data_IF_497021744819
#
_entry.id   IF_497021744819
#
_cell.length_a   1.000
_cell.length_b   1.000
_cell.length_c   1.000
_cell.angle_alpha   90.00
_cell.angle_beta   90.00
_cell.angle_gamma   90.00
#
_symmetry.space_group_name_H-M   'P 1'
#
loop_
_entity.id
_entity.type
_entity.pdbx_description
1 polymer ?
#
# COMPACT_ATOMS: atom_id res chain seq x y z
N UNK A 1 12.50 -16.17 16.30
CA UNK A 1 13.39 -16.80 15.55
C UNK A 1 12.09 -17.69 14.82
N UNK A 2 10.87 -18.16 15.13
CA UNK A 2 9.86 -19.04 14.78
C UNK A 2 9.27 -18.27 13.13
N UNK A 3 9.47 -17.03 12.76
CA UNK A 3 8.91 -16.67 11.84
C UNK A 3 9.90 -16.77 10.95
N UNK A 4 11.10 -16.92 11.05
CA UNK A 4 12.29 -17.38 10.07
C UNK A 4 12.24 -18.65 9.62
N UNK A 5 12.02 -19.57 10.66
CA UNK A 5 12.20 -20.87 10.31
C UNK A 5 10.70 -21.14 9.36
N UNK A 6 9.74 -20.29 9.64
CA UNK A 6 8.34 -20.74 8.72
C UNK A 6 8.55 -19.91 7.17
N UNK A 7 9.52 -19.09 7.39
CA UNK A 7 10.13 -18.26 5.82
C UNK A 7 10.74 -19.16 5.28
N UNK A 8 11.30 -19.37 5.64
CA UNK A 8 12.83 -20.79 5.11
C UNK A 8 12.55 -22.11 4.54
N UNK A 9 10.87 -22.71 5.39
CA UNK A 9 10.22 -23.44 5.40
C UNK A 9 9.99 -23.65 4.15
N UNK A 10 8.94 -22.06 3.83
CA UNK A 10 8.08 -22.00 2.83
C UNK A 10 9.32 -21.81 1.79
N UNK A 11 9.66 -20.84 1.22
CA UNK A 11 11.11 -21.16 0.81
C UNK A 11 11.53 -22.43 0.21
N UNK A 12 12.23 -23.55 1.33
CA UNK A 12 12.54 -24.67 0.82
C UNK A 12 11.48 -25.06 0.03
N UNK A 13 10.17 -25.35 0.77
CA UNK A 13 8.96 -26.07 -0.42
C UNK A 13 8.54 -25.71 -1.73
N UNK A 14 9.10 -24.85 -1.94
CA UNK A 14 8.15 -23.52 -3.04
C UNK A 14 9.83 -22.83 -3.81
N UNK A 15 10.15 -23.80 -4.41
CA UNK A 15 11.59 -23.43 -5.19
C UNK A 15 11.20 -22.45 -6.63
N UNK A 16 9.96 -22.41 -6.79
CA UNK A 16 9.33 -21.38 -7.72
C UNK A 16 9.25 -20.06 -7.50
N UNK A 17 9.38 -20.19 -6.26
CA UNK A 17 8.84 -18.50 -5.73
C UNK A 17 10.19 -17.98 -6.06
N UNK A 18 9.99 -16.67 -6.45
CA UNK A 18 11.02 -15.54 -6.92
C UNK A 18 10.85 -14.03 -6.09
N UNK A 19 9.58 -13.88 -5.83
CA UNK A 19 9.48 -12.55 -5.02
C UNK A 19 8.91 -12.66 -3.61
N UNK A 20 9.27 -12.53 -2.10
CA UNK A 20 8.83 -13.02 -0.99
C UNK A 20 8.78 -11.27 -0.39
N UNK A 21 7.64 -10.57 0.34
CA UNK A 21 7.66 -9.73 1.28
C UNK A 21 7.44 -10.51 2.56
N UNK A 22 8.39 -9.61 3.24
CA UNK A 22 8.33 -10.16 4.65
C UNK A 22 7.89 -9.29 5.66
N UNK A 23 6.72 -9.94 6.20
CA UNK A 23 5.07 -9.17 6.97
C UNK A 23 4.52 -8.12 6.29
N UNK A 24 3.51 -7.65 6.69
CA UNK A 24 2.27 -7.19 6.51
C UNK A 24 2.17 -6.32 7.77
N UNK A 25 2.48 -4.64 7.37
CA UNK A 25 1.62 -3.30 8.28
C UNK A 25 2.74 -3.63 9.77
N UNK A 26 3.69 -3.89 10.00
CA UNK A 26 4.49 -3.31 11.07
C UNK A 26 4.59 -2.58 12.31
N UNK A 27 3.77 -1.73 11.26
CA UNK A 27 3.87 -0.24 11.81
C UNK A 27 2.26 -0.16 12.79
N UNK A 28 1.40 -1.27 12.49
CA UNK A 28 0.77 -1.51 13.16
C UNK A 28 0.39 -2.26 14.48
N UNK A 29 0.02 -1.86 15.23
CA UNK A 29 -0.14 -2.38 16.77
C UNK A 29 -0.76 -4.08 16.69
N UNK A 30 -1.56 -4.08 15.95
CA UNK A 30 -2.45 -5.64 15.85
C UNK A 30 -1.70 -6.44 14.48
N UNK A 31 -0.82 -5.72 14.13
CA UNK A 31 -0.43 -6.42 12.98
C UNK A 31 1.34 -6.57 14.09
N UNK A 32 1.28 -6.45 14.88
CA UNK A 32 2.98 -6.44 15.33
C UNK A 32 2.25 -7.15 17.14
N UNK A 33 1.69 -7.77 17.17
CA UNK A 33 0.69 -8.66 18.23
C UNK A 33 0.49 -7.82 19.56
N UNK A 34 -0.14 -6.47 19.26
CA UNK A 34 -0.95 -5.44 19.97
C UNK A 34 0.18 -5.00 21.24
N UNK A 35 1.78 -5.42 20.37
CA UNK A 35 2.60 -4.18 21.30
C UNK A 35 3.01 -2.70 20.14
N UNK A 36 3.63 -1.99 20.60
CA UNK A 36 3.69 -0.91 20.00
C UNK A 36 4.76 -1.20 18.84
N UNK A 37 4.74 -0.85 17.72
CA UNK A 37 5.50 -0.97 16.02
C UNK A 37 6.90 -0.98 16.62
N UNK A 38 8.01 -1.65 16.80
CA UNK A 38 9.36 -1.33 16.31
C UNK A 38 10.19 -1.30 16.07
N UNK A 39 10.47 -0.43 15.08
CA UNK A 39 11.20 -0.09 13.67
C UNK A 39 12.86 -1.03 13.68
N UNK A 40 13.58 -0.57 14.77
CA UNK A 40 14.41 -1.51 15.29
C UNK A 40 14.21 -3.09 15.33
N UNK A 41 13.26 -2.99 16.06
CA UNK A 41 13.16 -4.78 15.98
C UNK A 41 12.58 -5.70 14.74
N UNK A 42 11.58 -4.69 13.95
CA UNK A 42 11.57 -5.20 13.15
C UNK A 42 12.54 -4.89 12.14
N UNK A 43 13.56 -4.01 11.80
CA UNK A 43 15.05 -4.41 11.50
C UNK A 43 15.66 -5.57 11.10
N UNK A 44 15.86 -5.50 12.63
CA UNK A 44 16.10 -7.32 12.72
C UNK A 44 15.45 -8.33 12.55
N UNK A 45 14.71 -8.34 12.65
CA UNK A 45 13.67 -9.82 11.88
C UNK A 45 13.48 -9.36 10.56
N UNK A 46 13.61 -8.52 9.47
CA UNK A 46 13.84 -8.47 8.61
C UNK A 46 15.11 -8.66 8.05
N UNK A 47 15.74 -8.77 8.89
CA UNK A 47 18.07 -8.64 8.30
C UNK A 47 18.05 -9.93 8.25
N UNK A 48 18.05 -10.96 9.04
CA UNK A 48 17.98 -11.98 9.71
C UNK A 48 16.90 -13.00 9.06
N UNK A 49 15.32 -12.58 8.37
CA UNK A 49 14.76 -13.44 7.28
C UNK A 49 15.49 -13.20 6.10
N UNK A 50 16.11 -12.49 5.67
CA UNK A 50 16.47 -11.94 4.39
C UNK A 50 17.66 -12.86 4.31
N UNK A 51 18.54 -12.97 5.29
CA UNK A 51 19.80 -13.26 5.61
C UNK A 51 19.70 -15.00 4.89
N UNK A 52 18.71 -15.73 6.11
CA UNK A 52 18.20 -16.82 5.60
C UNK A 52 17.67 -17.54 4.49
N UNK A 53 16.70 -16.45 4.03
CA UNK A 53 16.24 -16.74 2.59
C UNK A 53 17.32 -16.79 1.15
N UNK A 54 18.42 -15.61 1.29
CA UNK A 54 19.24 -15.99 0.47
C UNK A 54 20.64 -17.15 1.10
N UNK A 55 20.49 -17.62 1.74
CA UNK A 55 21.39 -18.90 2.07
C UNK A 55 20.77 -20.13 1.04
N UNK A 56 19.78 -19.83 1.15
CA UNK A 56 18.14 -21.03 0.52
C UNK A 56 18.15 -21.22 -0.79
N UNK A 57 18.15 -19.78 -1.02
CA UNK A 57 17.67 -19.09 -2.59
C UNK A 57 18.01 -17.67 -2.94
N UNK A 58 19.37 -18.15 -3.22
CA UNK A 58 20.14 -16.47 -3.59
C UNK A 58 18.90 -15.50 -5.10
N UNK A 59 17.99 -16.18 -5.50
CA UNK A 59 17.09 -15.43 -6.66
C UNK A 59 16.23 -14.78 -6.02
N UNK A 60 15.76 -15.34 -4.89
CA UNK A 60 14.50 -14.60 -4.57
C UNK A 60 14.56 -12.86 -4.42
N UNK A 61 13.78 -12.43 -4.64
CA UNK A 61 14.01 -10.94 -4.49
C UNK A 61 13.06 -10.80 -3.40
N UNK A 62 13.51 -9.98 -2.33
CA UNK A 62 13.08 -9.69 -1.28
C UNK A 62 12.28 -7.89 -1.08
N UNK A 63 10.91 -8.36 -0.57
CA UNK A 63 10.47 -6.84 -0.59
C UNK A 63 10.06 -6.63 1.06
N UNK A 64 10.28 -5.20 1.15
CA UNK A 64 9.95 -4.65 2.42
C UNK A 64 8.72 -4.91 2.51
N UNK A 65 8.56 -4.90 3.69
CA UNK A 65 6.91 -4.83 4.22
C UNK A 65 6.16 -3.29 3.89
N UNK A 66 4.40 -3.88 2.95
CA UNK A 66 3.67 -2.50 2.98
C UNK A 66 3.52 -1.71 4.32
N UNK A 67 3.66 -0.79 4.41
CA UNK A 67 3.37 -0.33 5.75
C UNK A 67 1.72 0.58 5.65
N UNK A 68 1.24 0.41 6.66
CA UNK A 68 -0.44 1.36 6.51
C UNK A 68 0.04 2.20 6.45
N UNK A 69 -0.59 3.17 5.54
CA UNK A 69 -0.53 4.69 5.67
C UNK A 69 -1.27 5.48 6.64
N UNK A 70 -0.72 6.01 7.55
CA UNK A 70 -1.39 6.67 8.97
C UNK A 70 -0.70 7.78 9.01
N UNK A 71 -1.27 8.48 9.80
CA UNK A 71 -0.75 9.98 9.96
C UNK A 71 -0.24 9.65 11.78
N UNK A 72 -0.21 8.42 12.35
CA UNK A 72 0.53 8.37 13.40
C UNK A 72 -0.24 9.17 15.07
N UNK A 73 -1.70 9.06 14.97
CA UNK A 73 -2.59 9.82 15.67
C UNK A 73 -3.18 8.97 16.32
N UNK A 74 -3.14 7.79 16.58
CA UNK A 74 -4.13 6.60 16.92
C UNK A 74 -3.17 5.53 17.69
N UNK A 75 -3.18 6.22 19.33
CA UNK A 75 -2.03 5.81 19.82
C UNK A 75 -1.55 4.51 20.04
N UNK A 76 -2.94 3.38 20.02
CA UNK A 76 -3.39 2.36 20.49
C UNK A 76 -2.68 1.22 19.04
N UNK A 77 -3.28 2.27 18.19
CA UNK A 77 -3.55 1.46 17.01
C UNK A 77 -2.82 1.56 15.86
N UNK A 78 -2.21 2.75 15.78
CA UNK A 78 -0.84 3.26 14.74
C UNK A 78 -0.14 4.43 15.41
N UNK A 79 0.73 4.45 16.43
CA UNK A 79 1.24 5.29 16.97
C UNK A 79 2.18 6.28 16.07
N UNK A 80 2.50 5.97 15.15
CA UNK A 80 3.78 6.36 14.30
C UNK A 80 3.31 6.26 12.67
N UNK A 81 3.52 7.27 11.94
CA UNK A 81 3.32 7.52 10.84
C UNK A 81 4.26 5.98 9.76
N UNK A 82 3.53 5.50 8.73
CA UNK A 82 4.54 4.57 8.23
C UNK A 82 5.48 5.21 7.68
N UNK A 83 5.83 6.87 7.32
CA UNK A 83 7.16 7.43 7.09
C UNK A 83 8.19 7.76 8.29
N UNK A 84 7.70 8.05 9.16
CA UNK A 84 8.37 7.73 10.30
C UNK A 84 8.86 6.17 10.77
N UNK A 85 8.13 5.65 10.73
CA UNK A 85 8.39 4.04 10.97
C UNK A 85 9.58 3.43 9.79
N UNK A 86 8.86 3.77 8.36
CA UNK A 86 10.59 3.59 7.66
C UNK A 86 11.40 4.29 7.18
N UNK A 87 11.69 5.68 8.50
CA UNK A 87 12.88 6.29 8.55
C UNK A 87 13.78 6.01 9.42
N UNK A 88 12.72 5.23 10.94
CA UNK A 88 13.79 4.61 11.26
C UNK A 88 14.16 3.13 11.10
N UNK A 89 13.30 2.86 10.77
CA UNK A 89 14.22 0.98 9.68
C UNK A 89 15.30 1.80 8.66
N UNK A 90 15.48 2.71 7.98
CA UNK A 90 16.41 3.08 7.42
C UNK A 90 17.59 3.33 7.97
N UNK A 91 17.51 4.21 9.44
CA UNK A 91 17.80 4.25 10.63
C UNK A 91 18.68 3.14 11.31
N UNK A 92 18.20 2.53 11.28
CA UNK A 92 18.90 0.75 12.22
C UNK A 92 19.16 0.03 10.89
N UNK A 93 19.51 0.67 9.78
CA UNK A 93 20.61 -0.56 8.75
C UNK A 93 19.62 -1.25 8.19
N UNK A 94 17.77 -1.11 7.09
CA UNK A 94 17.35 -1.96 6.66
C UNK A 94 17.67 -1.55 5.44
N UNK A 95 18.45 -0.82 4.73
CA UNK A 95 18.47 -0.75 3.03
C UNK A 95 19.09 -2.13 2.59
N UNK A 96 19.87 -2.78 3.10
CA UNK A 96 20.56 -3.65 2.60
C UNK A 96 19.56 -5.18 3.26
N UNK A 97 18.95 -5.15 3.58
CA UNK A 97 17.51 -6.43 3.61
C UNK A 97 16.63 -6.79 2.51
N UNK A 98 16.61 -5.89 2.02
CA UNK A 98 15.47 -5.88 1.00
C UNK A 98 16.08 -5.31 -0.49
N UNK A 99 14.95 -5.98 -1.56
CA UNK A 99 15.58 -5.31 -2.63
C UNK A 99 14.66 -4.45 -3.55
N UNK A 100 13.02 -4.77 -2.87
CA UNK A 100 12.19 -3.70 -3.56
C UNK A 100 11.31 -3.33 -2.41
N UNK A 101 10.88 -2.17 -2.39
CA UNK A 101 10.30 -1.59 -1.34
C UNK A 101 8.79 -1.78 -1.57
N UNK A 102 7.99 -2.17 -0.85
CA UNK A 102 6.38 -2.40 -1.07
C UNK A 102 6.13 -1.00 -0.55
N UNK A 103 4.80 -0.74 -0.96
CA UNK A 103 4.15 0.67 -0.48
C UNK A 103 2.64 0.48 -0.66
N UNK A 104 1.51 0.83 0.26
CA UNK A 104 0.14 0.96 -0.04
C UNK A 104 0.13 2.34 -0.85
N UNK A 105 -1.66 2.62 -1.46
CA UNK A 105 -1.42 3.57 -2.40
C UNK A 105 -2.88 3.55 -2.33
N UNK A 106 -3.72 3.57 -1.10
CA UNK A 106 -4.59 3.88 -1.30
C UNK A 106 -5.40 5.57 -1.13
N UNK A 107 -6.58 5.89 -2.33
CA UNK A 107 -6.89 7.19 -2.05
C UNK A 107 -8.00 7.32 -1.01
N UNK A 108 -8.73 6.56 -0.12
CA UNK A 108 -9.08 6.66 0.97
C UNK A 108 -10.59 7.67 0.36
N UNK A 109 -11.25 6.97 -0.92
CA UNK A 109 -12.26 7.57 -1.48
C UNK A 109 -12.04 9.24 -2.58
N UNK A 110 -11.01 9.45 -2.61
CA UNK A 110 -10.52 10.65 -3.26
C UNK A 110 -10.02 10.25 -4.44
N UNK A 111 -10.52 11.23 -5.43
CA UNK A 111 -10.28 11.45 -6.84
C UNK A 111 -8.55 11.29 -7.04
N UNK A 112 -7.92 10.15 -8.19
CA UNK A 112 -6.74 9.70 -8.05
C UNK A 112 -5.53 10.71 -8.52
N UNK A 113 -6.44 11.58 -9.32
CA UNK A 113 -5.87 12.81 -10.14
C UNK A 113 -5.97 14.20 -9.41
N UNK A 114 -6.25 13.88 -7.91
CA UNK A 114 -5.77 15.17 -6.74
C UNK A 114 -4.59 15.30 -6.61
N UNK A 115 -3.96 16.71 -6.38
CA UNK A 115 -2.74 16.82 -6.15
C UNK A 115 -2.75 17.18 -5.14
N UNK A 116 -2.14 17.20 -4.08
CA UNK A 116 -1.97 18.03 -2.93
C UNK A 116 -2.05 19.11 -2.80
N UNK A 117 -1.18 19.84 -3.46
CA UNK A 117 -1.11 20.81 -3.94
C UNK A 117 -1.81 21.90 -4.28
N UNK A 118 -2.90 21.06 -5.23
CA UNK A 118 -3.71 21.74 -5.89
C UNK A 118 -5.21 22.24 -4.70
N UNK A 119 -5.37 21.19 -3.99
CA UNK A 119 -6.77 21.10 -3.22
C UNK A 119 -5.77 22.20 -1.97
N UNK A 120 -4.89 22.23 -1.78
CA UNK A 120 -4.81 23.40 -0.51
C UNK A 120 -4.68 24.89 -1.33
N UNK A 121 -4.44 25.45 -2.84
CA UNK A 121 -4.79 26.50 -3.45
C UNK A 121 -5.96 26.20 -3.52
N UNK A 122 -7.02 25.79 -3.73
CA UNK A 122 -8.34 25.71 -4.44
C UNK A 122 -9.38 25.66 -3.67
N UNK A 123 -9.44 25.54 -1.97
CA UNK A 123 -10.61 25.49 -1.00
C UNK A 123 -11.66 26.83 -1.04
N UNK A 124 -12.28 27.36 -1.81
CA UNK A 124 -13.23 28.72 -1.86
C UNK A 124 -13.40 28.67 -0.11
N UNK A 125 -14.02 27.63 0.77
CA UNK A 125 -14.15 28.05 2.08
C UNK A 125 -13.61 27.35 3.41
N UNK A 126 -11.83 27.18 3.16
CA UNK A 126 -10.96 26.81 3.80
C UNK A 126 -9.67 28.21 3.85
N UNK A 127 -9.91 28.90 4.62
CA UNK A 127 -9.09 30.51 4.34
C UNK A 127 -7.48 29.12 4.60
N UNK A 128 -6.03 29.75 4.65
CA UNK A 128 -5.45 29.73 4.56
C UNK A 128 -4.58 28.58 5.64
N UNK A 129 -5.39 28.41 6.35
CA UNK A 129 -5.49 28.18 7.92
C UNK A 129 -5.17 26.13 7.77
N UNK A 130 -5.57 25.75 6.67
CA UNK A 130 -5.06 24.28 6.43
C UNK A 130 -3.60 23.69 6.08
N UNK A 131 -2.87 24.81 5.87
CA UNK A 131 -1.34 24.96 5.55
C UNK A 131 -0.56 24.79 7.10
N UNK A 132 -1.07 24.38 8.26
CA UNK A 132 -1.22 24.84 9.52
C UNK A 132 -0.54 23.09 9.71
N UNK A 133 -1.59 22.05 9.23
CA UNK A 133 -1.52 20.62 8.85
C UNK A 133 -0.32 20.41 8.37
N UNK A 134 0.98 19.51 7.90
CA UNK A 134 1.63 19.11 7.63
C UNK A 134 1.40 18.22 7.11
N UNK A 135 2.11 18.50 5.61
CA UNK A 135 1.63 17.74 4.32
C UNK A 135 1.42 16.14 4.68
N UNK A 136 2.82 15.50 5.84
CA UNK A 136 2.56 14.38 5.89
C UNK A 136 1.59 13.89 6.61
N UNK A 137 0.70 14.43 7.19
CA UNK A 137 -0.25 13.96 8.35
C UNK A 137 -1.91 13.17 7.30
N UNK A 138 -1.79 14.07 5.33
CA UNK A 138 -2.68 13.45 5.07
C UNK A 138 -2.51 12.50 3.83
N UNK A 139 -3.53 11.20 3.96
CA UNK A 139 -3.64 10.38 3.67
C UNK A 139 -4.15 10.32 2.09
N UNK A 140 -3.51 10.23 1.09
CA UNK A 140 -4.15 9.99 -0.49
C UNK A 140 -3.45 9.38 -1.37
N UNK A 141 -3.51 9.10 -2.28
CA UNK A 141 -2.82 8.61 -3.11
C UNK A 141 -1.38 9.17 -3.56
N UNK A 142 -1.31 10.75 -3.37
CA UNK A 142 0.32 11.25 -3.21
C UNK A 142 0.80 10.85 -1.94
N UNK A 143 1.11 10.37 -1.51
CA UNK A 143 1.41 9.72 0.14
C UNK A 143 2.99 9.14 -0.50
N UNK A 144 2.07 7.45 -1.38
CA UNK A 144 3.55 7.51 -1.93
C UNK A 144 4.65 7.85 -2.36
N UNK A 145 4.20 9.15 -2.63
CA UNK A 145 5.66 10.15 -2.97
C UNK A 145 6.22 10.92 -1.92
N UNK A 146 5.86 10.76 -0.55
CA UNK A 146 6.65 11.00 0.49
C UNK A 146 7.04 9.79 1.13
N UNK A 147 6.68 8.36 0.86
CA UNK A 147 7.35 7.32 0.97
C UNK A 147 8.44 7.43 0.22
N UNK A 148 8.90 7.95 -0.99
CA UNK A 148 10.09 7.98 -2.09
C UNK A 148 11.45 8.84 -1.54
N UNK A 149 10.26 9.99 -0.78
CA UNK A 149 11.20 10.76 -0.60
C UNK A 149 12.15 10.77 0.75
N UNK A 150 11.47 9.74 1.59
CA UNK A 150 11.84 9.30 2.71
C UNK A 150 13.47 8.01 2.37
N UNK A 151 13.12 7.45 0.92
CA UNK A 151 14.07 6.51 0.27
C UNK A 151 15.45 7.43 -0.05
N UNK A 152 14.80 8.48 -0.53
CA UNK A 152 15.78 9.49 -1.34
C UNK A 152 16.27 9.92 -0.08
N UNK A 153 16.08 10.56 0.84
CA UNK A 153 16.96 11.04 2.00
C UNK A 153 17.50 9.77 2.60
N UNK A 154 17.33 8.46 2.43
CA UNK A 154 18.43 7.27 3.03
C UNK A 154 19.20 7.07 1.84
N UNK A 155 19.31 8.07 0.88
CA UNK A 155 19.91 7.35 -0.21
C UNK A 155 19.85 6.38 -0.76
N UNK A 156 18.84 5.58 -0.84
CA UNK A 156 18.07 4.60 -1.70
C UNK A 156 17.42 5.22 -2.96
N UNK A 157 18.23 5.68 -3.78
CA UNK A 157 17.36 6.18 -5.15
C UNK A 157 17.13 4.78 -5.93
N UNK A 158 17.62 3.94 -6.30
CA UNK A 158 17.81 2.98 -7.21
C UNK A 158 16.88 1.82 -6.76
N UNK A 159 16.29 1.66 -5.79
CA UNK A 159 15.67 1.19 -5.26
C UNK A 159 13.90 1.17 -5.88
N UNK A 160 13.31 0.36 -6.35
CA UNK A 160 12.11 0.21 -7.27
C UNK A 160 10.95 0.18 -6.22
N UNK A 161 9.79 0.77 -6.35
CA UNK A 161 8.90 0.63 -5.61
C UNK A 161 7.68 -0.14 -5.88
N UNK A 162 7.10 -1.12 -5.45
CA UNK A 162 5.91 -1.55 -5.94
C UNK A 162 4.79 -2.03 -4.81
N UNK A 163 3.50 -0.90 -5.24
CA UNK A 163 2.35 -1.08 -4.28
C UNK A 163 1.74 -2.05 -4.85
N UNK A 164 1.69 -3.15 -3.37
CA UNK A 164 1.24 -3.80 -3.40
C UNK A 164 -0.15 -3.99 -3.08
N UNK A 165 -1.01 -3.09 -2.33
CA UNK A 165 -2.10 -2.82 -2.36
C UNK A 165 -2.75 -0.95 -2.68
N UNK A 166 -3.47 -1.16 -3.28
CA UNK A 166 -4.25 -0.11 -3.85
C UNK A 166 -5.69 -0.43 -4.12
N UNK A 167 -6.95 0.26 -4.23
CA UNK A 167 -8.01 0.25 -4.40
C UNK A 167 -9.59 1.26 -3.72
N UNK A 168 -10.29 1.20 -4.02
CA UNK A 168 -11.32 1.63 -3.91
C UNK A 168 -12.48 1.53 -3.00
N UNK A 169 -12.89 1.59 -2.00
CA UNK A 169 -14.13 0.90 -1.01
C UNK A 169 -15.93 1.56 -1.62
N UNK A 170 -16.58 0.78 -1.99
CA UNK A 170 -17.78 0.87 -2.46
C UNK A 170 -19.07 0.95 -1.67
N UNK A 171 -18.45 0.59 -0.36
CA UNK A 171 -19.77 0.59 0.90
C UNK A 171 -20.91 1.00 0.91
N UNK A 172 -22.22 0.67 0.41
CA UNK A 172 -23.52 0.92 0.48
C UNK A 172 -23.72 1.28 2.01
N UNK A 173 -25.26 1.86 1.93
CA UNK A 173 -25.73 2.55 2.74
C UNK A 173 -26.47 1.58 3.94
N UNK A 174 -26.32 0.22 3.50
CA UNK A 174 -26.75 -0.68 4.67
C UNK A 174 -25.59 -0.94 5.51
N UNK A 175 -24.50 -0.58 5.03
CA UNK A 175 -23.06 -0.51 6.05
C UNK A 175 -23.20 0.50 7.46
N UNK A 176 -23.41 0.58 8.44
CA UNK A 176 -23.39 1.93 9.24
C UNK A 176 -22.37 2.78 9.12
N UNK A 177 -22.71 3.79 9.19
CA UNK A 177 -21.75 5.27 8.36
C UNK A 177 -20.80 5.29 9.30
N UNK A 178 -20.41 4.92 10.40
CA UNK A 178 -19.34 5.09 11.37
C UNK A 178 -17.92 4.25 10.73
N UNK A 179 -18.52 2.67 10.13
CA UNK A 179 -18.13 1.77 9.59
C UNK A 179 -17.93 1.97 8.06
N UNK A 180 -18.71 2.52 7.46
CA UNK A 180 -18.64 2.61 5.83
C UNK A 180 -17.66 3.57 5.37
N UNK A 181 -17.50 4.93 6.31
CA UNK A 181 -16.25 6.10 6.51
C UNK A 181 -15.20 5.29 6.28
N UNK A 182 -15.01 4.51 7.29
CA UNK A 182 -13.28 4.40 7.73
C UNK A 182 -12.26 3.80 6.97
N UNK A 183 -12.70 4.11 5.44
CA UNK A 183 -11.78 4.23 4.18
C UNK A 183 -11.79 4.94 3.41
N UNK A 184 -12.37 6.10 4.15
CA UNK A 184 -12.57 7.81 3.46
C UNK A 184 -14.35 7.19 3.10
N UNK A 185 -14.60 8.06 2.42
CA UNK A 185 -16.29 8.77 1.56
C UNK A 185 -16.25 7.13 0.61
N UNK A 186 -17.70 6.35 0.92
CA UNK A 186 -17.13 5.31 -0.52
C UNK A 186 -17.69 6.01 -1.93
N UNK A 187 -17.22 5.60 -2.45
CA UNK A 187 -17.19 5.51 -4.05
C UNK A 187 -18.37 4.89 -4.63
N UNK A 188 -18.94 4.85 -5.74
CA UNK A 188 -19.98 3.62 -6.80
C UNK A 188 -18.89 3.12 -7.07
N UNK A 189 -19.55 1.94 -7.81
CA UNK A 189 -18.99 0.72 -8.32
C UNK A 189 -18.23 1.27 -9.53
N UNK A 190 -18.98 2.14 -10.22
CA UNK A 190 -18.51 2.58 -11.67
C UNK A 190 -17.53 3.46 -11.54
N UNK A 191 -17.29 4.02 -10.21
CA UNK A 191 -16.54 5.24 -9.88
C UNK A 191 -15.02 4.42 -9.43
N UNK A 192 -15.25 3.75 -8.92
CA UNK A 192 -14.62 2.43 -8.15
C UNK A 192 -13.66 2.04 -9.46
N UNK A 193 -14.02 1.38 -10.72
CA UNK A 193 -13.28 0.79 -12.03
C UNK A 193 -12.52 2.26 -12.42
N UNK A 194 -13.44 3.78 -12.75
CA UNK A 194 -12.84 4.82 -13.04
C UNK A 194 -11.51 5.08 -12.40
N UNK A 195 -11.37 4.75 -11.17
CA UNK A 195 -10.29 5.62 -10.12
C UNK A 195 -8.98 4.43 -10.26
N UNK A 196 -9.38 3.42 -10.00
CA UNK A 196 -8.42 2.53 -10.14
C UNK A 196 -7.54 2.73 -11.65
N UNK A 197 -8.13 2.94 -12.68
CA UNK A 197 -7.89 3.38 -13.76
C UNK A 197 -6.68 4.27 -13.96
N UNK A 198 -7.42 5.36 -13.12
CA UNK A 198 -6.92 6.77 -13.43
C UNK A 198 -5.89 6.83 -12.51
N UNK A 199 -5.60 5.82 -11.47
CA UNK A 199 -4.72 5.95 -10.31
C UNK A 199 -3.16 5.09 -11.37
N UNK A 200 -3.66 4.05 -12.40
CA UNK A 200 -2.67 3.72 -12.77
C UNK A 200 -2.04 3.99 -14.04
N UNK A 201 -2.80 5.03 -14.46
CA UNK A 201 -2.77 6.11 -15.53
C UNK A 201 -1.51 6.90 -14.77
N UNK A 202 -2.12 7.44 -13.51
CA UNK A 202 -1.35 8.60 -13.10
C UNK A 202 -0.02 7.88 -12.70
N UNK A 203 0.40 6.85 -12.19
CA UNK A 203 1.60 6.14 -11.66
C UNK A 203 1.96 6.27 -12.89
N UNK A 204 1.98 5.51 -13.81
CA UNK A 204 2.56 5.51 -15.57
C UNK A 204 3.23 6.85 -15.53
N UNK A 205 2.69 7.70 -15.24
CA UNK A 205 3.19 8.84 -15.93
C UNK A 205 3.77 9.97 -15.33
N UNK A 206 3.36 9.80 -13.69
CA UNK A 206 4.17 10.43 -12.37
C UNK A 206 5.31 9.68 -12.15
N UNK A 207 5.15 8.63 -11.77
CA UNK A 207 6.26 7.69 -10.80
C UNK A 207 7.23 7.11 -11.70
N UNK A 208 8.15 7.02 -12.78
CA UNK A 208 8.87 5.99 -13.13
C UNK A 208 9.87 5.53 -12.18
N UNK A 209 9.42 4.96 -11.02
CA UNK A 209 10.58 4.42 -10.35
C UNK A 209 9.39 2.97 -9.75
N UNK A 210 8.48 3.48 -10.28
CA UNK A 210 6.94 2.45 -9.54
C UNK A 210 7.16 1.29 -10.59
N UNK A 211 7.33 0.28 -10.11
CA UNK A 211 7.18 -1.23 -11.06
C UNK A 211 6.13 -1.93 -11.67
N UNK A 212 5.51 -2.47 -9.96
CA UNK A 212 4.11 -3.33 -9.85
C UNK A 212 3.36 -2.17 -9.17
N UNK A 213 1.50 -2.34 -9.13
CA UNK A 213 0.63 -2.21 -8.51
C UNK A 213 -0.19 -3.58 -8.61
N UNK A 214 -1.12 -4.30 -7.59
CA UNK A 214 -1.92 -4.96 -7.36
C UNK A 214 -2.68 -4.86 -6.74
N UNK A 215 -3.77 -4.66 -6.97
CA UNK A 215 -5.16 -4.02 -7.07
C UNK A 215 -5.53 -5.07 -5.86
N UNK A 216 -6.17 -4.13 -4.60
CA UNK A 216 -6.95 -5.18 -3.21
C UNK A 216 -8.47 -4.43 -3.39
N UNK A 217 -9.37 -5.45 -4.22
CA UNK A 217 -8.86 -6.70 -4.05
C UNK A 217 -9.71 -7.05 -5.33
N UNK A 218 -9.22 -8.18 -5.67
CA UNK A 218 -10.37 -9.41 -7.22
C UNK A 218 -11.70 -9.39 -6.54
N UNK A 219 -11.43 -10.28 -4.99
CA UNK A 219 -12.60 -10.50 -4.55
C UNK A 219 -12.59 -11.22 -2.69
N UNK A 220 -14.14 -10.98 -2.29
CA UNK A 220 -13.98 -11.66 -0.94
C UNK A 220 -13.75 -13.01 -1.24
N UNK A 221 -12.69 -13.54 -0.28
CA UNK A 221 -12.50 -15.17 -0.03
C UNK A 221 -12.60 -15.57 0.82
N UNK A 222 -13.15 -14.38 2.06
CA UNK A 222 -13.25 -15.27 3.67
C UNK A 222 -14.99 -15.99 3.54
N UNK A 223 -15.23 -16.20 5.30
CA UNK A 223 -16.79 -16.61 5.11
C UNK A 223 -17.41 -15.22 5.02
N UNK A 224 -19.12 -15.62 5.14
CA UNK A 224 -20.00 -14.75 4.77
C UNK A 224 -19.46 -13.18 5.57
N UNK A 225 -19.28 -12.10 5.07
CA UNK A 225 -19.04 -11.34 5.80
C UNK A 225 -19.93 -10.48 6.69
N UNK A 226 -19.27 -10.48 7.98
CA UNK A 226 -20.29 -9.21 8.73
C UNK A 226 -20.98 -8.25 7.78
N UNK A 227 -22.42 -8.38 7.83
CA UNK A 227 -23.03 -7.01 7.48
C UNK A 227 -22.47 -5.49 7.68
N UNK A 228 -21.80 -5.17 8.63
CA UNK A 228 -21.13 -3.83 9.44
C UNK A 228 -19.53 -3.90 8.68
N UNK A 229 -18.92 -4.89 8.05
CA UNK A 229 -17.91 -4.80 7.75
C UNK A 229 -17.60 -4.35 6.47
N UNK A 230 -16.95 -3.11 6.02
CA UNK A 230 -16.71 -2.21 5.22
C UNK A 230 -15.80 -3.00 3.79
N UNK A 231 -14.87 -3.97 4.42
CA UNK A 231 -13.66 -4.23 3.79
C UNK A 231 -13.98 -5.41 2.93
N UNK A 232 -14.98 -6.08 2.76
CA UNK A 232 -15.58 -7.13 1.39
C UNK A 232 -15.72 -6.17 0.08
N UNK A 233 -16.00 -4.49 0.60
CA UNK A 233 -16.47 -3.67 -0.53
C UNK A 233 -15.49 -3.12 -1.33
N UNK A 234 -13.83 -3.48 -1.10
CA UNK A 234 -13.13 -3.16 -1.93
C UNK A 234 -13.17 -4.17 -3.38
N UNK A 235 -13.60 -5.39 -2.83
CA UNK A 235 -13.74 -6.44 -3.88
C UNK A 235 -14.24 -5.79 -5.43
N UNK A 236 -13.31 -6.22 -6.58
CA UNK A 236 -14.24 -6.48 -8.17
C UNK A 236 -14.83 -7.00 -8.38
N UNK A 237 -15.08 -8.08 -8.00
CA UNK A 237 -15.81 -9.12 -8.54
C UNK A 237 -16.43 -10.24 -6.83
N UNK A 238 -18.23 -10.17 -7.13
CA UNK A 238 -18.66 -10.52 -6.42
C UNK A 238 -18.14 -12.23 -5.82
N UNK A 239 -18.22 -12.87 -4.70
CA UNK A 239 -17.92 -14.37 -4.45
C UNK A 239 -18.17 -15.76 -5.17
N UNK A 240 -19.30 -15.35 -6.42
CA UNK A 240 -18.92 -16.19 -7.71
C UNK A 240 -18.29 -15.95 -8.88
N UNK A 241 -17.56 -14.84 -8.85
CA UNK A 241 -17.28 -14.33 -10.21
C UNK A 241 -17.78 -12.82 -10.60
N UNK A 242 -19.08 -13.23 -10.46
CA UNK A 242 -20.09 -12.01 -11.21
C UNK A 242 -19.26 -10.28 -11.20
N UNK A 243 -18.73 -9.86 -11.92
CA UNK A 243 -18.16 -8.72 -11.87
C UNK A 243 -19.35 -7.71 -11.65
N UNK A 244 -19.03 -6.91 -10.57
CA UNK A 244 -19.35 -5.64 -10.70
C UNK A 244 -19.17 -4.33 -11.89
N UNK A 245 -20.03 -3.56 -11.76
CA UNK A 245 -20.18 -2.29 -12.93
C UNK A 245 -18.71 -1.68 -13.40
N UNK A 246 -17.74 -1.41 -11.90
CA UNK A 246 -16.72 -1.03 -12.96
C UNK A 246 -15.02 -1.57 -13.49
N UNK A 247 -15.60 -3.33 -13.79
CA UNK A 247 -14.79 -4.58 -13.87
C UNK A 247 -14.66 -4.11 -15.10
N UNK A 248 -15.38 -3.66 -15.94
CA UNK A 248 -15.00 -3.19 -17.93
C UNK A 248 -14.28 -2.45 -18.13
N UNK A 249 -14.44 -1.14 -17.31
CA UNK A 249 -13.34 -0.66 -17.37
C UNK A 249 -12.04 -0.65 -17.41
N UNK A 250 -11.89 -1.38 -15.82
CA UNK A 250 -10.30 -2.05 -15.84
C UNK A 250 -9.91 -2.93 -16.81
N UNK A 251 -10.78 -4.00 -17.20
CA UNK A 251 -10.34 -4.69 -18.34
C UNK A 251 -10.14 -3.95 -19.72
N UNK A 252 -10.95 -3.12 -19.77
CA UNK A 252 -10.16 -2.56 -21.00
C UNK A 252 -8.90 -1.51 -21.10
N UNK A 253 -8.33 -1.03 -19.96
CA UNK A 253 -7.50 -0.30 -19.56
C UNK A 253 -6.66 -1.48 -19.53
N UNK A 254 -6.33 -2.66 -19.17
CA UNK A 254 -5.40 -3.98 -19.06
C UNK A 254 -5.13 -3.77 -20.91
N UNK A 255 -5.99 -4.23 -21.31
CA UNK A 255 -5.67 -4.33 -22.60
C UNK A 255 -5.41 -3.22 -23.51
N UNK A 256 -5.30 -2.33 -23.15
CA UNK A 256 -4.27 -1.33 -23.95
C UNK A 256 -3.15 -1.34 -23.60
N UNK A 257 -2.38 -1.72 -24.46
CA UNK A 257 -0.62 -1.71 -24.76
C UNK A 257 0.02 -0.40 -23.27
N UNK A 258 0.32 -0.78 -22.80
CA UNK A 258 1.56 0.26 -22.10
C UNK A 258 2.42 0.57 -23.17
N UNK A 259 2.53 2.28 -23.79
CA UNK A 259 3.47 2.88 -24.68
C UNK A 259 4.48 2.84 -23.33
N UNK A 260 5.18 1.93 -22.88
CA UNK A 260 6.28 1.77 -21.94
C UNK A 260 7.61 3.00 -23.37
N UNK A 261 7.46 3.79 -22.65
CA UNK A 261 8.69 4.94 -23.33
C UNK A 261 10.02 4.13 -23.14
N UNK A 262 10.36 4.29 -24.56
CA UNK A 262 11.55 3.28 -24.12
C UNK A 262 12.93 4.34 -23.32
N UNK A 263 12.46 3.96 -22.36
CA UNK A 263 13.48 4.50 -21.14
C UNK A 263 14.76 2.84 -20.94
N UNK A 264 15.69 3.45 -21.27
CA UNK A 264 16.95 1.71 -21.06
C UNK A 264 16.76 2.52 -19.52
N UNK A 265 16.23 1.21 -18.72
CA UNK A 265 16.83 0.96 -17.08
C UNK A 265 18.21 0.47 -17.05
#
# INVERSE_FOLDING_TARGET
QDYVNFVTTVVARYPQLRYVQIWNEPNLAYEWNWELPNPVAFTELLTRTATAIRLINPQIVILFPSLSPTDGKEPRIAPMSELDFLAQCYAAGAADAFDIMSAQAYGLGQPPEEHRYVRLRWHPLRPFNDLDRPLDTRIDVSRIVMLREVMLQAGDANTAVWVSEFGYNSAPDSVPAERRTLWGPPVSETQKGDYIVAQMARARREWAWLGVMNLWMLRWGGPAPDPANPTPYFAVYAPDFTPFAGVATIEQAMQTPAILGAGTY
#
